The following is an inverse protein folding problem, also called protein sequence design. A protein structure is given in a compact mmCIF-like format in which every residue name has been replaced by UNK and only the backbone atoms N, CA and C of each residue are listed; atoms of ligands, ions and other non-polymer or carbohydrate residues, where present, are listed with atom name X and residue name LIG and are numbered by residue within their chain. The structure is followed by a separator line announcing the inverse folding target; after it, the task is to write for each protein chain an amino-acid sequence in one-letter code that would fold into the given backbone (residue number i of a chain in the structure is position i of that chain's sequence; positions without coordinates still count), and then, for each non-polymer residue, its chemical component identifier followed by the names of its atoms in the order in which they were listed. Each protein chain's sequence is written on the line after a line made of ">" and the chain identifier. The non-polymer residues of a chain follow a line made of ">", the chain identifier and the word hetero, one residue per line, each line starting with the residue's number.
data_IF_246010229713
#
_entry.id   IF_246010229713
#
_cell.length_a   1.000
_cell.length_b   1.000
_cell.length_c   1.000
_cell.angle_alpha   90.00
_cell.angle_beta   90.00
_cell.angle_gamma   90.00
#
_symmetry.space_group_name_H-M   'P 1'
#
loop_
_entity.id
_entity.type
_entity.pdbx_description
1 polymer ?
#
# COMPACT_ATOMS: atom_id res chain seq x y z
N UNK A 1 -6.25 -2.65 11.02
CA UNK A 1 -5.33 -3.39 11.00
C UNK A 1 -4.20 -3.90 12.12
N UNK A 2 -3.86 -3.14 12.77
CA UNK A 2 -3.63 -3.59 13.89
C UNK A 2 -3.79 -4.78 14.94
N UNK A 3 -4.86 -5.34 14.67
CA UNK A 3 -5.66 -6.48 15.59
C UNK A 3 -5.39 -8.17 14.84
N UNK A 4 -4.69 -7.81 14.09
CA UNK A 4 -4.43 -8.82 13.20
C UNK A 4 -2.66 -9.46 13.00
N UNK A 5 -1.69 -8.63 13.78
CA UNK A 5 -0.72 -8.43 13.86
C UNK A 5 -0.40 -9.76 14.70
N UNK A 6 0.73 -10.60 14.68
CA UNK A 6 1.23 -11.32 15.37
C UNK A 6 2.41 -11.07 16.34
N UNK A 7 2.32 -10.72 17.35
CA UNK A 7 3.02 -9.71 18.99
C UNK A 7 4.67 -10.57 18.80
N UNK A 8 5.65 -9.52 18.28
CA UNK A 8 6.94 -10.88 18.48
C UNK A 8 7.51 -11.32 17.12
N UNK A 9 6.55 -11.39 16.33
CA UNK A 9 6.91 -11.48 14.84
C UNK A 9 6.70 -11.04 13.62
N UNK A 10 5.90 -9.65 14.00
CA UNK A 10 5.42 -8.73 12.68
C UNK A 10 6.26 -7.60 13.34
N UNK A 11 6.88 -6.78 12.18
CA UNK A 11 7.68 -5.69 12.75
C UNK A 11 6.75 -4.86 11.71
N UNK A 12 6.60 -3.09 12.83
CA UNK A 12 6.20 -1.92 11.61
C UNK A 12 6.91 -0.99 12.42
N UNK A 13 6.50 0.38 11.20
CA UNK A 13 6.72 1.68 11.52
C UNK A 13 5.31 2.55 11.94
N UNK A 14 5.26 3.42 12.32
CA UNK A 14 3.85 3.96 11.53
C UNK A 14 4.42 5.87 11.58
N UNK A 15 3.93 5.89 10.44
CA UNK A 15 3.90 7.48 9.68
C UNK A 15 2.79 8.47 9.42
N UNK A 16 2.99 9.66 9.98
CA UNK A 16 2.04 10.47 9.19
C UNK A 16 2.14 10.83 8.59
N UNK A 17 1.59 11.87 7.51
CA UNK A 17 1.98 13.11 6.28
C UNK A 17 1.15 13.90 6.11
N UNK A 18 1.74 15.00 5.83
CA UNK A 18 0.72 16.12 5.54
C UNK A 18 1.55 16.72 4.16
N UNK A 19 2.41 17.41 4.07
CA UNK A 19 3.36 18.50 3.21
C UNK A 19 4.19 17.43 3.10
N UNK A 20 4.75 16.47 4.64
CA UNK A 20 5.73 15.98 4.84
C UNK A 20 5.66 15.04 4.89
N UNK A 21 6.77 13.98 5.51
CA UNK A 21 6.18 12.60 6.03
C UNK A 21 7.35 12.37 7.50
N UNK A 22 6.38 12.38 8.17
CA UNK A 22 6.44 12.44 10.04
C UNK A 22 6.78 10.88 10.46
N UNK A 23 7.47 10.21 10.63
CA UNK A 23 8.14 9.02 11.73
C UNK A 23 6.91 9.52 13.22
N UNK A 24 5.88 8.34 13.29
CA UNK A 24 5.21 8.86 14.72
C UNK A 24 5.91 7.71 15.57
N UNK A 25 6.14 6.36 14.75
CA UNK A 25 6.80 5.51 15.75
C UNK A 25 8.18 4.67 14.97
N UNK A 26 9.05 4.46 15.25
CA UNK A 26 10.34 3.78 14.65
C UNK A 26 9.73 2.27 14.09
N UNK A 27 10.43 1.50 13.34
CA UNK A 27 10.31 0.07 12.99
C UNK A 27 10.94 -0.85 14.18
N UNK A 28 9.76 -1.33 14.98
CA UNK A 28 9.93 -2.42 16.11
C UNK A 28 9.34 -3.56 15.39
N UNK A 29 9.20 -4.53 16.56
CA UNK A 29 8.15 -5.41 16.45
C UNK A 29 7.05 -5.26 17.81
N UNK A 30 5.60 -5.63 17.06
CA UNK A 30 4.52 -5.20 17.46
C UNK A 30 4.25 -5.87 18.64
N UNK A 31 3.12 -5.10 19.90
CA UNK A 31 3.34 -5.34 20.90
C UNK A 31 2.12 -5.20 20.94
N UNK A 32 1.33 -6.03 22.14
CA UNK A 32 -0.36 -5.68 22.20
C UNK A 32 -0.19 -4.60 23.68
N UNK A 33 0.39 -3.35 23.92
CA UNK A 33 0.17 -2.90 24.85
C UNK A 33 0.34 -1.54 24.58
N UNK A 34 -1.03 -1.20 23.17
CA UNK A 34 -1.73 0.01 23.26
C UNK A 34 -1.08 1.35 22.78
N UNK A 35 0.16 0.81 22.49
CA UNK A 35 1.20 1.70 21.68
C UNK A 35 0.85 2.91 20.57
N UNK A 36 0.43 1.93 19.91
CA UNK A 36 0.27 1.90 18.54
C UNK A 36 -1.32 2.97 18.16
N UNK A 37 -2.02 2.10 19.26
CA UNK A 37 -3.14 2.72 19.29
C UNK A 37 -3.28 4.35 19.57
N UNK A 38 -2.11 4.43 20.50
CA UNK A 38 -2.04 6.05 21.23
C UNK A 38 -1.53 7.00 20.39
N UNK A 39 -0.16 6.38 19.58
CA UNK A 39 0.16 7.25 18.20
C UNK A 39 -1.11 7.09 17.29
N UNK A 40 -1.97 6.79 16.57
CA UNK A 40 -2.46 6.64 16.06
C UNK A 40 -3.70 7.88 16.45
N UNK A 41 -4.34 7.78 17.59
CA UNK A 41 -5.37 8.59 18.14
C UNK A 41 -4.53 9.86 18.11
N UNK A 42 -3.55 10.24 18.21
CA UNK A 42 -2.73 12.14 18.48
C UNK A 42 -2.50 12.30 16.39
N UNK A 43 -2.76 11.90 15.83
CA UNK A 43 -2.90 12.13 14.52
C UNK A 43 -3.90 13.19 14.11
N UNK A 44 -3.88 14.47 13.94
CA UNK A 44 -4.63 15.62 13.71
C UNK A 44 -4.61 15.80 12.22
N UNK A 45 -5.30 15.64 11.28
CA UNK A 45 -5.11 16.19 9.93
C UNK A 45 -5.16 17.35 9.68
N UNK A 46 -4.06 18.35 8.94
CA UNK A 46 -4.69 19.29 8.82
C UNK A 46 -3.26 19.76 7.85
N UNK A 47 -4.11 21.09 6.58
CA UNK A 47 -3.47 21.61 5.68
C UNK A 47 -3.60 20.93 4.59
N UNK A 48 -2.28 20.53 3.89
CA UNK A 48 -2.06 20.68 2.24
C UNK A 48 -1.24 18.65 1.91
N UNK A 49 -2.02 18.01 1.53
CA UNK A 49 -1.62 16.45 1.06
C UNK A 49 -0.71 16.21 0.14
N UNK A 50 0.81 16.09 0.28
CA UNK A 50 1.50 15.50 -0.42
C UNK A 50 2.07 13.57 -0.16
N UNK A 51 0.73 13.17 -0.84
CA UNK A 51 0.32 11.74 -0.97
C UNK A 51 1.52 10.76 -1.59
N UNK A 52 1.87 11.05 -2.75
CA UNK A 52 2.57 10.58 -3.95
C UNK A 52 3.97 10.80 -3.29
N UNK A 53 4.39 11.86 -2.40
CA UNK A 53 5.66 12.04 -1.87
C UNK A 53 5.69 11.40 -0.57
N UNK A 54 4.96 11.47 0.29
CA UNK A 54 5.07 10.44 1.04
C UNK A 54 5.32 8.64 0.66
N UNK A 55 4.19 8.22 0.14
CA UNK A 55 4.64 6.97 -0.43
C UNK A 55 5.90 6.54 -0.86
N UNK A 56 6.58 7.45 -1.88
CA UNK A 56 7.93 7.22 -2.30
C UNK A 56 9.02 7.35 -1.03
N UNK A 57 8.62 8.28 -0.22
CA UNK A 57 9.44 8.16 1.06
C UNK A 57 9.61 7.17 2.09
N UNK A 58 8.51 6.59 2.10
CA UNK A 58 7.81 5.85 3.18
C UNK A 58 8.42 4.42 2.23
N UNK A 59 8.09 4.22 1.04
CA UNK A 59 8.46 2.97 0.45
C UNK A 59 10.45 2.71 0.20
N UNK A 60 11.07 3.93 0.44
CA UNK A 60 12.00 3.94 0.12
C UNK A 60 13.06 3.63 1.70
N UNK A 61 12.65 4.12 2.69
CA UNK A 61 12.71 3.46 4.41
C UNK A 61 12.58 2.40 4.21
N UNK A 62 11.36 1.55 3.93
CA UNK A 62 11.24 0.40 4.04
C UNK A 62 12.10 -0.47 3.07
N UNK A 63 12.52 -0.32 2.00
CA UNK A 63 13.54 -0.87 1.04
C UNK A 63 14.83 -1.21 2.08
N UNK A 64 15.16 0.03 2.44
CA UNK A 64 16.70 -0.58 3.49
C UNK A 64 16.44 -1.24 4.40
N UNK A 65 15.46 -2.19 4.65
CA UNK A 65 15.14 -3.27 5.85
C UNK A 65 15.52 -4.72 5.28
N UNK A 66 15.94 -5.46 6.14
CA UNK A 66 16.84 -6.38 6.29
C UNK A 66 15.59 -7.54 5.25
N UNK A 67 14.56 -7.36 6.02
CA UNK A 67 13.12 -8.32 6.10
C UNK A 67 12.60 -8.31 4.36
N UNK A 68 12.47 -9.34 3.50
CA UNK A 68 11.76 -9.17 2.24
C UNK A 68 10.65 -9.24 2.14
N UNK A 69 9.71 -10.00 3.20
CA UNK A 69 8.49 -9.74 3.22
C UNK A 69 8.03 -8.43 3.75
N UNK A 70 7.79 -7.64 3.02
CA UNK A 70 7.50 -6.44 3.04
C UNK A 70 5.91 -5.80 2.54
N UNK A 71 5.64 -4.52 3.38
CA UNK A 71 4.26 -4.07 2.57
C UNK A 71 3.87 -2.36 3.31
N UNK A 72 3.87 -1.77 2.06
CA UNK A 72 3.41 -0.35 2.68
C UNK A 72 2.23 -0.10 2.52
N UNK A 73 1.30 0.09 3.46
CA UNK A 73 -0.19 0.31 3.45
C UNK A 73 -0.28 1.84 3.99
N UNK A 74 -1.02 2.38 3.13
CA UNK A 74 -1.84 3.82 2.95
C UNK A 74 -3.23 3.82 3.39
N UNK A 75 -3.34 4.48 4.32
CA UNK A 75 -4.55 5.07 5.11
C UNK A 75 -4.41 6.35 4.33
N UNK A 76 -5.94 6.70 3.56
CA UNK A 76 -5.94 8.09 3.41
C UNK A 76 -7.30 8.46 2.73
N UNK A 77 -8.23 9.45 3.26
CA UNK A 77 -9.46 9.96 2.73
C UNK A 77 -9.24 10.62 1.46
N UNK A 78 -7.87 10.72 0.96
CA UNK A 78 -8.17 12.50 0.50
C UNK A 78 -7.40 12.08 -1.00
N UNK A 79 -7.12 13.02 -2.09
CA UNK A 79 -6.47 13.74 -3.33
C UNK A 79 -5.76 13.93 -2.99
N UNK A 80 -4.28 13.76 -3.30
CA UNK A 80 -2.76 14.39 -3.33
C UNK A 80 -3.20 15.96 -3.99
N UNK A 81 -2.69 17.15 -3.39
CA UNK A 81 -2.70 18.08 -3.71
C UNK A 81 -1.40 19.14 -3.80
N UNK A 82 -0.16 18.60 -2.97
CA UNK A 82 0.66 19.03 -3.04
C UNK A 82 2.33 18.16 -3.24
N UNK A 83 2.00 17.14 -4.11
CA UNK A 83 3.14 16.23 -4.39
C UNK A 83 4.28 16.63 -5.08
N UNK A 84 5.15 16.89 -5.29
CA UNK A 84 5.89 16.82 -6.51
C UNK A 84 6.35 15.67 -7.70
N UNK A 85 5.78 14.46 -7.00
CA UNK A 85 5.67 13.08 -7.47
C UNK A 85 4.06 13.03 -7.91
N UNK A 86 4.27 12.42 -9.36
CA UNK A 86 2.87 12.46 -9.70
C UNK A 86 2.56 10.41 -9.12
N UNK A 87 1.46 9.99 -9.30
CA UNK A 87 1.16 8.85 -9.00
C UNK A 87 2.11 7.50 -9.55
N UNK A 88 2.22 8.05 -10.85
CA UNK A 88 3.16 7.21 -11.52
C UNK A 88 4.34 6.79 -11.14
N UNK A 89 5.12 8.54 -10.75
CA UNK A 89 6.51 8.51 -10.66
C UNK A 89 6.75 7.71 -8.88
N UNK A 90 5.67 7.72 -7.85
CA UNK A 90 5.81 7.28 -6.81
C UNK A 90 5.72 5.70 -7.09
N UNK A 91 5.10 5.09 -8.09
CA UNK A 91 4.37 3.70 -8.69
C UNK A 91 5.99 3.21 -8.88
N UNK A 92 6.34 4.12 -9.72
CA UNK A 92 7.65 3.76 -10.42
C UNK A 92 9.17 3.48 -9.04
N UNK A 93 8.74 4.53 -8.40
CA UNK A 93 10.02 4.24 -7.20
C UNK A 93 9.56 2.72 -6.37
N UNK A 94 8.33 2.68 -5.67
CA UNK A 94 8.21 1.84 -5.03
C UNK A 94 8.44 0.35 -5.68
N UNK A 95 7.95 0.62 -7.10
CA UNK A 95 8.15 -0.78 -7.70
C UNK A 95 9.60 -1.25 -8.37
N UNK A 96 10.40 -0.56 -8.55
CA UNK A 96 11.79 -0.87 -8.59
C UNK A 96 12.45 -1.41 -7.31
N UNK A 97 12.10 -0.80 -6.01
CA UNK A 97 12.83 -1.43 -4.39
C UNK A 97 11.86 -2.77 -4.05
N UNK A 98 11.24 -3.42 -4.69
CA UNK A 98 10.39 -3.85 -4.61
C UNK A 98 9.31 -3.75 -3.64
N UNK A 99 8.72 -3.09 -3.10
CA UNK A 99 7.89 -2.15 -1.96
C UNK A 99 6.43 -2.98 -2.39
N UNK A 100 5.58 -3.49 -2.59
CA UNK A 100 4.07 -3.33 -2.51
C UNK A 100 3.38 -2.33 -1.73
N UNK A 101 2.34 -1.39 -2.31
CA UNK A 101 1.55 -0.32 -2.07
C UNK A 101 0.62 -0.77 -1.92
N UNK A 102 -0.04 -1.16 -0.85
CA UNK A 102 -1.44 -1.15 -0.45
C UNK A 102 -2.78 -0.18 -0.09
N UNK A 103 -3.34 0.25 -0.90
CA UNK A 103 -4.03 1.88 -0.80
C UNK A 103 -5.59 1.93 0.04
N UNK A 104 -6.32 2.01 0.76
CA UNK A 104 -6.91 2.32 1.59
C UNK A 104 -7.69 3.65 1.30
N UNK A 105 -8.81 3.65 0.97
CA UNK A 105 -9.28 4.85 0.42
C UNK A 105 -10.50 5.13 1.16
N UNK A 106 -10.71 6.20 2.01
CA UNK A 106 -12.00 6.21 3.20
C UNK A 106 -12.32 7.24 2.41
N UNK A 107 -13.97 7.07 2.11
CA UNK A 107 -14.93 8.17 1.93
C UNK A 107 -16.03 8.00 2.47
N UNK A 108 -16.82 9.41 2.48
CA UNK A 108 -17.63 9.60 3.56
C UNK A 108 -18.72 8.48 2.49
N UNK A 109 -19.87 7.86 3.33
CA UNK A 109 -20.61 7.61 3.42
C UNK A 109 -21.88 7.96 2.66
N UNK A 110 -22.08 9.47 2.75
CA UNK A 110 -22.65 10.16 1.38
C UNK A 110 -22.21 10.51 0.48
N UNK A 111 -21.20 10.25 -0.14
CA UNK A 111 -20.54 10.79 -1.45
C UNK A 111 -20.23 9.19 -2.37
N UNK A 112 -20.68 8.16 -1.47
CA UNK A 112 -20.54 6.90 -1.77
C UNK A 112 -22.45 6.61 -1.71
N UNK A 113 -23.20 7.06 -2.67
CA UNK A 113 -24.74 7.46 -2.55
C UNK A 113 -24.76 6.02 -3.68
N UNK A 114 -24.80 4.67 -3.55
CA UNK A 114 -25.74 3.98 -4.51
C UNK A 114 -24.95 2.23 -4.10
N UNK A 115 -24.03 2.01 -3.60
CA UNK A 115 -23.32 0.97 -3.33
C UNK A 115 -23.03 0.83 -1.32
N UNK A 116 -23.67 0.49 -0.70
CA UNK A 116 -23.82 0.52 0.59
C UNK A 116 -23.20 -0.82 0.42
N UNK A 117 -23.00 -1.68 -0.19
CA UNK A 117 -22.40 -3.19 0.17
C UNK A 117 -21.42 -3.83 -0.59
N UNK A 118 -21.05 -3.08 -1.37
CA UNK A 118 -19.79 -3.50 -2.08
C UNK A 118 -18.21 -3.03 -2.24
N UNK A 119 -17.46 -3.85 -1.94
CA UNK A 119 -16.03 -3.40 -1.90
C UNK A 119 -16.02 -3.62 -3.68
N UNK A 120 -15.86 -1.91 -4.08
CA UNK A 120 -15.99 -2.45 -5.53
C UNK A 120 -14.36 -1.60 -5.58
N UNK A 121 -13.99 -2.08 -6.97
CA UNK A 121 -12.62 -1.85 -7.72
C UNK A 121 -12.94 -0.86 -8.63
N UNK A 122 -14.00 -0.52 -8.69
CA UNK A 122 -14.48 0.44 -9.91
C UNK A 122 -15.79 1.58 -9.27
N UNK A 123 -15.11 2.49 -8.94
CA UNK A 123 -15.71 3.99 -8.00
C UNK A 123 -15.58 5.05 -9.14
N UNK A 124 -16.43 6.34 -9.04
CA UNK A 124 -16.03 7.54 -9.88
C UNK A 124 -15.15 8.61 -9.43
N UNK A 125 -14.65 8.38 -8.42
CA UNK A 125 -13.36 8.93 -8.16
C UNK A 125 -12.40 9.08 -9.04
N UNK A 126 -11.81 9.75 -9.32
CA UNK A 126 -10.04 9.12 -10.44
C UNK A 126 -9.13 8.54 -9.33
N UNK A 127 -10.07 7.42 -9.49
CA UNK A 127 -9.24 6.42 -8.50
C UNK A 127 -8.18 5.48 -9.36
N UNK A 128 -8.20 5.80 -10.59
CA UNK A 128 -7.53 5.21 -11.90
C UNK A 128 -5.91 4.67 -11.31
N UNK A 129 -5.43 6.42 -10.85
CA UNK A 129 -3.94 6.90 -10.85
C UNK A 129 -3.19 5.81 -9.38
N UNK A 130 -4.57 6.02 -8.59
CA UNK A 130 -3.51 4.79 -6.81
C UNK A 130 -4.20 3.67 -7.05
N UNK A 131 -4.93 3.34 -7.56
CA UNK A 131 -5.35 1.93 -8.17
C UNK A 131 -4.33 1.57 -8.89
N UNK A 132 -3.42 1.92 -10.37
CA UNK A 132 -2.64 1.83 -10.52
C UNK A 132 -1.14 1.74 -10.26
N UNK A 133 -1.09 2.67 -9.17
CA UNK A 133 -0.18 3.02 -8.48
C UNK A 133 -0.21 1.75 -7.66
N UNK A 134 -1.04 1.43 -7.20
CA UNK A 134 -1.15 -0.07 -5.76
C UNK A 134 -1.05 -1.19 -7.02
N UNK A 135 -1.39 -1.84 -8.01
CA UNK A 135 -1.65 -2.81 -8.97
C UNK A 135 0.22 -2.54 -9.69
N UNK A 136 0.83 -1.77 -10.01
CA UNK A 136 2.19 -2.17 -10.77
C UNK A 136 3.01 -2.08 -9.64
N UNK A 137 3.36 -1.94 -8.55
CA UNK A 137 3.69 -2.58 -7.64
C UNK A 137 3.48 -3.79 -6.88
N UNK A 138 2.34 -4.51 -7.18
CA UNK A 138 1.80 -6.10 -6.78
C UNK A 138 0.87 -5.27 -5.70
N UNK A 139 0.70 -4.40 -4.75
CA UNK A 139 -0.43 -4.41 -3.98
C UNK A 139 -1.62 -4.47 -4.70
N UNK A 140 -2.51 -3.45 -3.71
CA UNK A 140 -3.92 -3.47 -3.89
C UNK A 140 -4.91 -2.39 -3.79
N UNK A 141 -5.83 -1.88 -4.16
CA UNK A 141 -6.27 -0.34 -3.70
C UNK A 141 -8.10 -1.07 -3.07
N UNK A 142 -8.19 -0.51 -2.12
CA UNK A 142 -9.55 -0.90 -1.31
C UNK A 142 -10.23 0.49 -1.27
N UNK A 143 -11.70 0.64 -1.42
CA UNK A 143 -12.22 2.07 -0.83
C UNK A 143 -13.41 1.24 0.06
N UNK A 144 -13.48 1.97 0.93
CA UNK A 144 -13.80 1.82 2.26
C UNK A 144 -15.00 2.96 2.45
N UNK A 145 -16.33 3.15 3.19
CA UNK A 145 -16.95 4.21 3.50
C UNK A 145 -17.70 4.19 4.76
N UNK A 146 -17.62 2.87 5.23
CA UNK A 146 -18.10 2.20 6.88
C UNK A 146 -17.03 1.58 7.50
N UNK A 147 -16.95 1.40 8.73
CA UNK A 147 -15.78 0.74 10.09
C UNK A 147 -15.68 -0.32 9.77
N UNK A 148 -16.91 -1.66 9.31
CA UNK A 148 -16.86 -2.78 9.49
C UNK A 148 -15.95 -3.08 7.65
N UNK A 149 -16.54 -2.32 6.59
CA UNK A 149 -15.60 -2.50 5.28
C UNK A 149 -14.42 -2.24 5.72
N UNK A 150 -14.05 -1.43 6.43
CA UNK A 150 -12.14 -1.17 6.90
C UNK A 150 -11.92 -2.22 7.29
N UNK A 151 -12.39 -2.83 8.58
CA UNK A 151 -12.31 -3.73 8.76
C UNK A 151 -12.08 -5.44 8.21
N UNK A 152 -12.37 -5.53 7.45
CA UNK A 152 -12.66 -6.43 6.32
C UNK A 152 -11.32 -6.65 5.39
N UNK A 153 -11.39 -5.05 5.29
CA UNK A 153 -9.98 -4.93 3.41
C UNK A 153 -9.26 -5.05 4.59
N UNK A 154 -9.05 -4.40 5.78
CA UNK A 154 -7.62 -4.93 6.65
C UNK A 154 -7.57 -6.27 7.06
N UNK A 155 -8.16 -7.06 7.16
CA UNK A 155 -8.07 -8.32 7.46
C UNK A 155 -7.68 -9.37 5.93
N UNK A 156 -8.57 -8.98 4.84
CA UNK A 156 -7.95 -9.33 3.64
C UNK A 156 -6.43 -9.18 3.37
N UNK A 157 -6.03 -8.03 3.41
CA UNK A 157 -4.34 -7.47 3.39
C UNK A 157 -3.84 -7.91 4.05
N UNK A 158 -3.98 -8.43 5.45
CA UNK A 158 -2.92 -9.24 6.32
C UNK A 158 -2.83 -10.56 6.06
N UNK A 159 -4.16 -11.00 6.17
CA UNK A 159 -4.03 -12.72 4.79
C UNK A 159 -3.24 -12.99 3.64
N UNK A 160 -3.56 -11.90 3.02
CA UNK A 160 -2.54 -11.48 1.64
C UNK A 160 -1.41 -11.71 2.26
N UNK A 161 -0.86 -10.22 3.06
CA UNK A 161 0.62 -10.35 3.16
C UNK A 161 1.28 -11.97 4.03
N UNK A 162 0.26 -12.82 4.67
CA UNK A 162 0.71 -14.22 5.11
C UNK A 162 0.77 -14.74 4.03
N UNK A 163 0.39 -14.83 3.13
CA UNK A 163 0.27 -15.37 1.39
C UNK A 163 1.22 -15.15 0.41
N UNK A 164 2.30 -14.35 1.06
CA UNK A 164 3.26 -13.87 0.14
C UNK A 164 4.59 -14.66 -0.38
N UNK A 165 4.59 -14.62 -1.84
CA UNK A 165 5.52 -16.01 -2.18
C UNK A 165 6.71 -14.81 -2.50
N UNK A 166 7.39 -15.13 -2.59
CA UNK A 166 9.04 -14.73 -3.66
C UNK A 166 9.62 -15.55 -4.65
N UNK A 167 9.51 -14.98 -5.86
CA UNK A 167 9.39 -15.68 -6.93
C UNK A 167 11.10 -14.95 -7.47
N UNK A 168 12.00 -15.72 -7.63
CA UNK A 168 12.73 -14.78 -8.31
C UNK A 168 13.65 -15.96 -10.07
N UNK A 169 13.84 -14.68 -10.79
CA UNK A 169 14.27 -15.06 -12.58
C UNK A 169 15.36 -13.87 -12.86
N UNK A 170 15.65 -14.62 -13.70
CA UNK A 170 16.89 -14.00 -14.39
C UNK A 170 15.81 -13.02 -15.65
N UNK A 171 16.13 -11.08 -15.30
CA UNK A 171 15.77 -10.65 -16.44
C UNK A 171 16.69 -10.32 -17.57
N UNK A 172 14.98 -10.04 -18.52
CA UNK A 172 15.66 -9.71 -20.29
C UNK A 172 16.83 -8.75 -19.86
N UNK A 173 17.40 -9.65 -21.12
CA UNK A 173 18.95 -8.62 -21.57
C UNK A 173 18.68 -7.57 -21.76
N UNK A 174 17.53 -7.26 -22.47
CA UNK A 174 17.42 -5.72 -23.12
C UNK A 174 17.24 -4.75 -22.12
N UNK A 175 17.30 -3.35 -21.86
CA UNK A 175 17.22 -2.32 -21.17
C UNK A 175 15.19 -2.12 -21.51
N UNK A 176 15.09 -1.41 -20.76
CA UNK A 176 13.76 -0.77 -20.37
C UNK A 176 12.66 -1.59 -19.44
N UNK A 177 11.32 -0.97 -19.89
CA UNK A 177 10.37 -1.37 -18.80
C UNK A 177 9.85 -3.42 -19.60
N UNK A 178 9.76 -4.40 -18.71
CA UNK A 178 8.78 -5.64 -19.25
C UNK A 178 8.01 -5.65 -18.64
N UNK A 179 7.01 -6.33 -19.27
CA UNK A 179 5.14 -6.32 -18.87
C UNK A 179 5.87 -8.23 -17.73
N UNK A 180 5.26 -8.30 -16.61
CA UNK A 180 5.27 -9.87 -15.32
C UNK A 180 3.59 -10.23 -15.83
N UNK A 181 4.12 -11.51 -16.17
CA UNK A 181 2.77 -11.72 -15.60
C UNK A 181 2.75 -13.45 -15.03
N UNK A 182 2.29 -13.50 -13.91
CA UNK A 182 2.22 -14.89 -13.07
C UNK A 182 1.07 -15.19 -13.42
N UNK A 183 0.89 -16.81 -13.92
CA UNK A 183 -0.20 -17.64 -13.53
C UNK A 183 -0.39 -18.62 -12.70
N UNK A 184 -1.37 -18.81 -11.45
CA UNK A 184 -1.06 -20.51 -11.25
C UNK A 184 -1.99 -21.43 -12.13
N UNK A 185 -1.06 -22.79 -11.75
CA UNK A 185 -1.68 -23.96 -12.99
C UNK A 185 -2.90 -23.93 -12.66
N UNK A 186 -3.57 -23.79 -11.00
CA UNK A 186 -5.04 -24.00 -10.73
C UNK A 186 -6.07 -22.64 -10.24
N UNK A 187 -6.82 -22.40 -11.62
CA UNK A 187 -7.66 -21.22 -11.71
C UNK A 187 -8.51 -21.16 -10.29
N UNK A 188 -8.30 -21.47 -9.63
CA UNK A 188 -8.64 -21.60 -8.49
C UNK A 188 -8.70 -20.11 -7.56
N UNK A 189 -6.91 -20.09 -7.84
CA UNK A 189 -6.08 -19.21 -6.63
C UNK A 189 -6.09 -18.27 -7.78
N UNK A 190 -6.88 -16.88 -7.28
CA UNK A 190 -6.46 -15.54 -7.34
C UNK A 190 -4.80 -15.01 -7.17
N UNK A 191 -4.18 -15.02 -8.54
CA UNK A 191 -2.65 -14.82 -8.22
C UNK A 191 -2.73 -13.07 -8.72
N UNK A 192 -1.85 -12.30 -7.58
CA UNK A 192 -1.57 -11.05 -8.06
C UNK A 192 0.36 -11.11 -8.03
N UNK A 193 0.76 -10.19 -8.68
CA UNK A 193 1.80 -9.46 -9.07
C UNK A 193 2.23 -8.26 -9.75
N UNK A 194 3.70 -7.97 -9.46
CA UNK A 194 3.65 -6.67 -9.98
C UNK A 194 3.20 -6.97 -10.96
N UNK A 195 2.94 -5.56 -11.76
CA UNK A 195 2.77 -5.75 -13.30
C UNK A 195 4.01 -5.75 -14.28
N UNK A 196 5.10 -5.53 -13.85
CA UNK A 196 6.40 -5.74 -14.85
C UNK A 196 7.64 -5.41 -14.06
N UNK A 197 8.78 -5.13 -15.08
CA UNK A 197 9.84 -5.01 -13.79
C UNK A 197 10.82 -4.26 -15.06
N UNK A 198 11.64 -3.13 -14.76
CA UNK A 198 13.01 -2.74 -15.70
C UNK A 198 14.06 -3.15 -15.61
N UNK A 199 14.43 -3.81 -16.65
CA UNK A 199 15.72 -4.61 -16.87
C UNK A 199 17.03 -3.56 -17.33
N UNK A 200 18.05 -3.22 -17.62
CA UNK A 200 18.89 -2.41 -18.23
C UNK A 200 19.66 -1.38 -17.22
N UNK A 201 18.93 -0.90 -15.92
CA UNK A 201 19.41 0.18 -15.22
C UNK A 201 20.69 -0.76 -14.32
N UNK A 202 21.74 0.60 -14.70
CA UNK A 202 23.05 0.77 -13.68
C UNK A 202 22.69 2.04 -12.59
#
# INVERSE_FOLDING_TARGET
>A
VLAWLEAGRDELAIYSFDTALHQLEPFGPYREDGTLERSLFGIEPFGMTSLNDAIGAAAKGLAARPNSHRALIVLTDGRDNHSQLSPAEASSIASSIDVPVYIMAVVSPLDHAGKATAVSTESPVPVGDLADLARRTGGDFFVTSATEQTSLAARRLVDELRHQYLIAFEPASRPGWRPLEVRARDSQFVVRARGGYISGGR
#
